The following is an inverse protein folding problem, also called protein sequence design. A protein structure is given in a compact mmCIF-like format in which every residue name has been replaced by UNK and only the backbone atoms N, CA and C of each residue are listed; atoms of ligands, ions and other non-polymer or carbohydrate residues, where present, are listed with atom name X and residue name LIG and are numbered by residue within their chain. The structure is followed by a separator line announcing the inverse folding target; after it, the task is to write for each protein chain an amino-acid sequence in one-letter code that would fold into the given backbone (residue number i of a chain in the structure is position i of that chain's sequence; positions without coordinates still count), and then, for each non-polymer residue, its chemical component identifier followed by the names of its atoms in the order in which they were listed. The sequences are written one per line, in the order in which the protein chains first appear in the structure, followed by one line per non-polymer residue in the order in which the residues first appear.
data_IF_029523732427
#
_entry.id   IF_029523732427
#
_cell.length_a   1.000
_cell.length_b   1.000
_cell.length_c   1.000
_cell.angle_alpha   90.00
_cell.angle_beta   90.00
_cell.angle_gamma   90.00
#
_symmetry.space_group_name_H-M   'P 1'
#
loop_
_entity.id
_entity.type
_entity.pdbx_description
1 polymer ?
#
# COMPACT_ATOMS: atom_id res chain seq x y z
N UNK A 1 13.55 11.59 -9.22
CA UNK A 1 13.75 12.95 -9.24
C UNK A 1 13.50 13.72 -7.98
N UNK A 2 14.80 13.25 -7.37
CA UNK A 2 15.17 14.13 -5.76
C UNK A 2 14.45 15.63 -5.37
N UNK A 3 13.53 15.75 -5.27
CA UNK A 3 12.84 17.02 -4.83
C UNK A 3 12.81 17.82 -5.86
N UNK A 4 12.98 17.66 -7.11
CA UNK A 4 12.70 19.04 -8.07
C UNK A 4 11.06 18.61 -8.26
N UNK A 5 10.30 19.55 -8.76
CA UNK A 5 9.19 20.52 -9.11
C UNK A 5 8.87 20.14 -10.29
N UNK A 6 7.62 20.72 -11.21
CA UNK A 6 7.21 21.26 -12.16
C UNK A 6 7.31 22.86 -12.15
N UNK A 7 7.82 23.43 -10.96
CA UNK A 7 7.96 24.83 -11.05
C UNK A 7 9.06 25.48 -10.54
N UNK A 8 9.27 25.93 -11.45
CA UNK A 8 10.65 26.97 -10.90
C UNK A 8 11.05 27.19 -9.45
N UNK A 9 12.10 27.15 -8.87
CA UNK A 9 12.49 27.39 -7.53
C UNK A 9 11.30 26.81 -6.40
N UNK A 10 10.54 25.39 -6.67
CA UNK A 10 9.86 25.21 -5.76
C UNK A 10 10.57 23.91 -5.66
N UNK A 11 11.08 23.21 -4.25
CA UNK A 11 11.12 21.98 -4.48
C UNK A 11 10.43 21.07 -3.28
N UNK A 12 10.42 20.26 -3.00
CA UNK A 12 9.73 19.24 -2.39
C UNK A 12 10.66 19.27 -0.74
N UNK A 13 9.94 18.47 0.15
CA UNK A 13 10.95 18.21 1.45
C UNK A 13 11.31 16.92 1.38
N UNK A 14 12.29 16.26 1.39
CA UNK A 14 12.47 15.23 1.33
C UNK A 14 11.59 14.43 2.01
N UNK A 15 11.86 13.16 1.73
CA UNK A 15 10.85 11.68 2.31
C UNK A 15 11.55 11.86 3.94
N UNK A 16 10.95 11.28 5.24
CA UNK A 16 11.42 11.75 6.43
C UNK A 16 12.31 12.93 7.10
N UNK A 17 12.22 13.87 6.41
CA UNK A 17 13.16 15.28 6.56
C UNK A 17 11.42 16.10 7.18
N UNK A 18 11.82 16.89 8.54
CA UNK A 18 11.01 18.05 8.67
C UNK A 18 11.89 19.25 8.93
N UNK A 19 11.82 20.76 8.51
CA UNK A 19 12.00 21.95 8.44
C UNK A 19 11.67 23.01 9.11
N UNK A 20 12.26 24.00 9.53
CA UNK A 20 11.81 25.34 9.90
C UNK A 20 12.20 26.19 9.61
N UNK A 21 11.72 27.45 9.10
CA UNK A 21 12.01 28.82 8.15
C UNK A 21 11.41 29.68 9.52
N UNK A 22 12.60 30.71 9.66
CA UNK A 22 12.62 32.09 9.96
C UNK A 22 12.34 32.58 9.14
N UNK A 23 11.45 33.64 9.36
CA UNK A 23 10.66 34.98 8.51
C UNK A 23 12.40 35.49 8.01
N UNK A 24 12.56 35.55 6.38
CA UNK A 24 13.88 36.07 5.15
C UNK A 24 14.81 35.34 5.93
N UNK A 25 14.77 33.87 6.41
CA UNK A 25 15.68 32.64 6.20
C UNK A 25 15.33 32.09 5.40
N UNK A 26 16.47 30.97 4.79
CA UNK A 26 16.43 29.79 4.16
C UNK A 26 15.78 28.28 4.79
N UNK A 27 15.20 27.36 4.07
CA UNK A 27 14.59 26.20 4.77
C UNK A 27 15.84 25.32 6.04
N UNK A 28 15.83 25.04 6.84
CA UNK A 28 16.74 24.25 7.91
C UNK A 28 15.79 22.63 7.71
N UNK A 29 16.21 22.15 7.03
CA UNK A 29 15.64 20.71 7.34
C UNK A 29 16.60 19.71 7.82
N UNK A 30 15.69 18.84 8.64
CA UNK A 30 16.77 17.74 9.60
C UNK A 30 15.93 16.32 9.42
N UNK A 31 16.80 15.23 8.89
CA UNK A 31 16.35 13.77 9.18
C UNK A 31 15.90 13.44 10.25
N UNK A 32 14.27 13.44 10.41
CA UNK A 32 13.99 12.47 11.46
C UNK A 32 13.54 11.17 11.54
N UNK A 33 13.76 10.82 10.15
CA UNK A 33 13.87 9.45 10.31
C UNK A 33 14.24 8.31 9.10
N UNK A 34 14.45 7.10 9.72
CA UNK A 34 15.51 6.33 8.33
C UNK A 34 14.78 5.01 8.26
N UNK A 35 15.00 4.14 7.24
CA UNK A 35 14.20 3.24 7.36
C UNK A 35 15.80 2.22 7.96
N UNK A 36 15.24 1.33 9.05
CA UNK A 36 16.64 0.13 9.61
C UNK A 36 16.28 -1.55 9.38
N UNK A 37 16.95 -2.01 8.41
CA UNK A 37 16.55 -3.52 8.67
C UNK A 37 17.39 -4.60 9.75
N UNK A 38 17.05 -4.73 10.91
CA UNK A 38 17.51 -5.35 11.89
C UNK A 38 17.22 -6.69 11.72
N UNK A 39 17.44 -7.86 11.76
CA UNK A 39 17.59 -9.38 11.71
C UNK A 39 17.34 -9.31 12.93
N UNK A 40 16.23 -9.90 13.61
CA UNK A 40 15.68 -10.45 14.70
C UNK A 40 15.66 -11.68 14.73
N UNK A 41 16.51 -12.65 15.08
CA UNK A 41 16.78 -13.96 15.12
C UNK A 41 16.69 -14.64 16.17
N UNK A 42 15.76 -14.06 17.14
CA UNK A 42 16.10 -14.51 18.66
C UNK A 42 14.13 -14.94 18.52
N UNK A 43 13.48 -14.05 18.23
CA UNK A 43 12.00 -14.72 18.31
C UNK A 43 11.60 -15.27 17.44
N UNK A 44 9.97 -15.74 18.16
CA UNK A 44 9.54 -16.89 16.89
C UNK A 44 8.60 -16.37 16.35
N UNK A 45 7.53 -16.89 15.09
CA UNK A 45 7.24 -16.33 14.41
C UNK A 45 5.83 -15.86 15.24
N UNK A 46 5.32 -16.82 16.20
CA UNK A 46 4.24 -16.15 17.32
C UNK A 46 4.24 -15.14 18.01
N UNK A 47 5.83 -14.89 18.41
CA UNK A 47 6.05 -13.00 18.92
C UNK A 47 5.83 -12.60 17.79
N UNK A 48 6.07 -12.74 16.53
CA UNK A 48 5.85 -11.15 15.63
C UNK A 48 4.56 -11.28 15.40
N UNK A 49 3.65 -12.57 15.57
CA UNK A 49 1.99 -12.66 15.06
C UNK A 49 1.82 -11.47 16.20
N UNK A 50 1.89 -11.56 17.17
CA UNK A 50 1.61 -11.19 18.42
C UNK A 50 1.64 -10.02 18.64
N UNK A 51 2.99 -9.67 18.26
CA UNK A 51 3.27 -8.42 18.37
C UNK A 51 3.05 -7.32 17.62
N UNK A 52 2.38 -7.78 16.29
CA UNK A 52 2.23 -7.14 15.08
C UNK A 52 0.43 -7.15 15.26
N UNK A 53 -0.09 -7.65 16.37
CA UNK A 53 -1.57 -8.04 16.20
C UNK A 53 -1.69 -6.51 17.16
N UNK A 54 -1.09 -6.42 18.53
CA UNK A 54 -0.96 -5.49 19.22
C UNK A 54 -0.67 -3.83 18.48
N UNK A 55 0.18 -3.85 18.12
CA UNK A 55 0.92 -3.17 16.99
C UNK A 55 -0.47 -2.15 15.57
N UNK A 56 -1.02 -3.46 15.37
CA UNK A 56 -1.76 -2.84 14.49
C UNK A 56 -3.49 -2.40 15.13
N UNK A 57 -3.95 -2.60 16.09
CA UNK A 57 -4.75 -2.58 17.48
C UNK A 57 -4.55 -1.33 17.38
N UNK A 58 -3.59 -1.20 18.28
CA UNK A 58 -3.11 0.37 18.71
C UNK A 58 -2.87 1.29 17.84
N UNK A 59 -2.57 1.33 16.72
CA UNK A 59 -2.53 2.06 15.44
C UNK A 59 -3.97 2.28 15.02
N UNK A 60 -4.52 1.64 14.57
CA UNK A 60 -6.35 1.92 14.45
C UNK A 60 -6.99 2.08 15.40
N UNK A 61 -7.18 2.28 16.91
CA UNK A 61 -7.67 2.86 17.84
C UNK A 61 -6.93 4.36 17.60
N UNK A 62 -5.74 4.62 17.23
CA UNK A 62 -5.18 6.06 17.37
C UNK A 62 -5.95 6.92 16.13
N UNK A 63 -5.81 6.47 14.77
CA UNK A 63 -6.55 6.65 13.60
C UNK A 63 -7.73 7.05 14.10
N UNK A 64 -8.34 6.00 14.25
CA UNK A 64 -9.92 6.10 14.90
C UNK A 64 -10.51 7.35 16.08
N UNK A 65 -9.77 7.86 16.55
CA UNK A 65 -9.72 9.21 17.14
C UNK A 65 -10.45 10.35 16.27
N UNK A 66 -10.81 10.53 15.88
CA UNK A 66 -12.01 11.36 15.28
C UNK A 66 -13.06 12.01 15.63
N UNK A 67 -13.07 13.63 15.55
CA UNK A 67 -14.47 14.36 15.37
C UNK A 67 -15.60 14.17 14.71
N UNK A 68 -15.04 13.33 13.51
CA UNK A 68 -15.72 13.25 11.90
C UNK A 68 -16.17 11.72 12.04
N UNK A 69 -16.68 11.55 11.09
CA UNK A 69 -16.95 9.90 10.81
C UNK A 69 -15.58 9.70 9.73
N UNK A 70 -15.26 8.62 10.29
CA UNK A 70 -14.07 7.60 9.51
C UNK A 70 -15.09 6.32 8.90
N UNK A 71 -14.50 6.45 7.28
CA UNK A 71 -15.08 5.39 6.61
C UNK A 71 -13.29 4.72 6.05
N UNK A 72 -13.58 3.70 5.57
CA UNK A 72 -12.17 2.77 4.96
C UNK A 72 -12.42 2.66 3.47
N UNK A 73 -11.48 2.81 2.83
CA UNK A 73 -10.74 2.43 1.33
C UNK A 73 -10.92 0.45 1.39
N UNK A 74 -11.65 -0.17 0.42
CA UNK A 74 -11.70 -1.38 0.78
C UNK A 74 -11.50 -2.39 -0.59
N UNK A 75 -10.51 -2.15 -1.15
CA UNK A 75 -9.90 -3.27 -2.70
C UNK A 75 -10.12 -4.12 -3.18
N UNK A 76 -10.61 -5.19 -1.68
CA UNK A 76 -10.81 -6.44 -1.98
C UNK A 76 -9.56 -7.44 -0.95
N UNK A 77 -8.24 -6.34 -1.57
CA UNK A 77 -7.12 -7.42 -0.84
C UNK A 77 -6.85 -7.25 0.75
N UNK A 78 -6.03 -8.08 1.28
CA UNK A 78 -6.02 -8.44 2.70
C UNK A 78 -5.79 -7.11 3.66
N UNK A 79 -4.80 -6.53 3.00
CA UNK A 79 -4.56 -5.23 4.17
C UNK A 79 -5.85 -4.36 4.09
N UNK A 80 -6.42 -4.09 3.03
CA UNK A 80 -7.44 -2.98 3.08
C UNK A 80 -8.66 -3.35 3.68
N UNK A 81 -8.85 -4.78 3.78
CA UNK A 81 -9.86 -5.85 4.39
C UNK A 81 -9.45 -5.59 5.88
N UNK A 82 -8.64 -5.96 6.48
CA UNK A 82 -7.85 -5.94 7.75
C UNK A 82 -8.08 -4.62 8.38
N UNK A 83 -7.77 -3.45 7.63
CA UNK A 83 -7.45 -2.16 8.35
C UNK A 83 -9.04 -1.88 8.44
N UNK A 84 -9.90 -1.78 7.81
CA UNK A 84 -11.68 -1.99 7.79
C UNK A 84 -11.91 -2.69 8.59
N UNK A 85 -11.83 -3.72 8.78
CA UNK A 85 -12.48 -5.06 9.65
C UNK A 85 -11.97 -4.26 11.41
N UNK A 86 -10.90 -4.08 11.04
CA UNK A 86 -9.81 -3.47 12.80
C UNK A 86 -10.86 -2.26 13.21
N UNK A 87 -10.98 -0.92 12.08
CA UNK A 87 -11.75 0.48 12.04
C UNK A 87 -13.22 0.42 13.04
N UNK A 88 -13.65 -1.23 12.24
CA UNK A 88 -15.02 -1.72 12.89
C UNK A 88 -15.22 -2.11 14.36
N UNK A 89 -14.32 -2.35 14.28
CA UNK A 89 -14.24 -3.22 15.95
C UNK A 89 -13.88 -1.66 16.83
N UNK A 90 -13.06 -0.79 16.56
CA UNK A 90 -13.10 -0.24 17.42
C UNK A 90 -14.46 0.48 17.60
N UNK A 91 -15.19 0.69 16.70
CA UNK A 91 -16.42 1.36 16.44
C UNK A 91 -17.52 0.56 16.45
N UNK A 92 -17.83 -0.38 17.27
CA UNK A 92 -18.79 -0.92 17.13
C UNK A 92 -20.26 -0.71 17.29
N UNK A 93 -20.52 0.17 17.06
CA UNK A 93 -22.03 1.10 17.09
C UNK A 93 -22.02 1.63 15.98
N UNK A 94 -23.34 1.71 15.28
CA UNK A 94 -23.64 2.66 14.28
C UNK A 94 -22.85 2.13 12.97
N UNK A 95 -23.32 2.83 12.28
CA UNK A 95 -22.81 2.25 10.37
C UNK A 95 -21.43 2.39 10.19
N UNK A 96 -20.57 1.54 9.89
CA UNK A 96 -19.38 1.82 9.24
C UNK A 96 -19.10 2.09 7.86
N UNK A 97 -18.86 2.43 6.92
CA UNK A 97 -18.76 3.00 6.06
C UNK A 97 -17.33 2.75 4.82
N UNK A 98 -17.54 1.28 4.08
CA UNK A 98 -16.24 1.47 3.37
C UNK A 98 -16.66 1.84 2.34
N UNK A 99 -15.37 2.30 1.01
CA UNK A 99 -15.48 2.29 -0.52
C UNK A 99 -14.39 1.68 -1.63
N UNK A 100 -15.56 1.03 -1.67
CA UNK A 100 -14.45 0.36 -3.42
C UNK A 100 -14.82 0.67 -4.82
N UNK A 101 -13.68 0.83 -5.46
CA UNK A 101 -13.04 1.09 -7.08
C UNK A 101 -13.74 -0.31 -7.76
N UNK A 102 -14.91 -0.60 -8.58
CA UNK A 102 -15.73 -1.33 -9.29
C UNK A 102 -15.42 -1.32 -10.72
N UNK A 103 -15.02 -2.03 -11.85
CA UNK A 103 -14.52 -2.69 -12.94
C UNK A 103 -15.80 -3.18 -13.85
N UNK A 104 -16.37 -2.96 -13.49
CA UNK A 104 -17.75 -3.84 -14.26
C UNK A 104 -17.92 -4.48 -15.48
N UNK A 105 -16.75 -3.61 -16.44
CA UNK A 105 -16.46 -3.78 -17.84
C UNK A 105 -16.02 -4.86 -17.84
N UNK A 106 -14.96 -5.08 -17.26
CA UNK A 106 -13.87 -5.73 -16.85
C UNK A 106 -13.58 -6.88 -15.68
N UNK A 107 -13.82 -8.17 -15.81
CA UNK A 107 -14.23 -8.90 -14.76
C UNK A 107 -12.87 -9.35 -14.39
N UNK A 108 -12.07 -9.12 -15.35
CA UNK A 108 -10.94 -9.95 -14.60
C UNK A 108 -10.10 -8.97 -13.27
N UNK A 109 -10.40 -7.70 -13.77
CA UNK A 109 -10.12 -6.65 -12.49
C UNK A 109 -11.08 -6.37 -11.58
N UNK A 110 -12.23 -6.86 -11.44
CA UNK A 110 -13.25 -7.12 -10.71
C UNK A 110 -12.44 -7.05 -8.91
N UNK A 111 -12.62 -6.81 -8.30
CA UNK A 111 -12.78 -7.46 -6.65
C UNK A 111 -13.61 -7.23 -5.76
N UNK A 112 -14.70 -6.72 -6.27
CA UNK A 112 -15.70 -5.64 -5.89
C UNK A 112 -16.00 -6.64 -4.93
N UNK A 113 -16.18 -8.16 -5.57
CA UNK A 113 -16.95 -9.07 -4.79
C UNK A 113 -16.65 -9.71 -3.32
N UNK A 114 -14.94 -9.16 -3.22
CA UNK A 114 -14.31 -9.68 -1.60
C UNK A 114 -14.40 -8.37 -0.92
N UNK A 115 -14.61 -7.22 -1.37
CA UNK A 115 -15.59 -5.74 -0.77
C UNK A 115 -16.61 -5.92 -0.16
N UNK A 116 -17.40 -6.87 -1.04
CA UNK A 116 -18.35 -7.20 -0.48
C UNK A 116 -19.13 -8.26 0.58
N UNK A 117 -18.15 -9.18 0.56
CA UNK A 117 -17.87 -10.26 1.73
C UNK A 117 -17.30 -9.45 2.85
N UNK A 118 -16.66 -8.94 2.43
CA UNK A 118 -15.79 -8.07 3.87
C UNK A 118 -17.00 -7.10 4.47
N UNK A 119 -17.94 -6.24 3.82
CA UNK A 119 -18.86 -5.74 4.62
C UNK A 119 -20.14 -7.10 4.69
N UNK A 120 -20.65 -7.83 4.34
CA UNK A 120 -21.40 -8.09 4.68
C UNK A 120 -21.45 -8.86 5.92
N UNK A 121 -20.04 -9.52 6.31
CA UNK A 121 -19.47 -10.13 7.37
C UNK A 121 -19.47 -9.68 8.73
N UNK A 122 -19.07 -7.79 8.18
CA UNK A 122 -18.78 -6.75 9.69
C UNK A 122 -20.02 -6.04 9.70
N UNK A 123 -20.78 -6.31 9.07
CA UNK A 123 -21.96 -5.32 9.27
C UNK A 123 -21.12 -3.98 8.40
N UNK A 124 -20.99 -3.77 7.80
CA UNK A 124 -20.15 -2.24 7.12
C UNK A 124 -21.07 -2.15 5.66
N UNK A 125 -21.70 -0.49 5.58
CA UNK A 125 -22.09 -0.36 4.67
C UNK A 125 -21.24 0.17 3.30
N UNK A 126 -21.24 -1.10 2.37
CA UNK A 126 -20.34 -0.41 0.97
C UNK A 126 -20.57 0.23 0.30
N UNK A 127 -19.98 1.09 -0.46
CA UNK A 127 -20.07 2.17 -1.32
C UNK A 127 -19.48 1.76 -2.72
N UNK A 128 -20.43 1.58 -4.17
CA UNK A 128 -19.24 1.27 -5.28
C UNK A 128 -19.32 2.68 -5.78
N UNK A 129 -17.91 2.62 -6.64
CA UNK A 129 -17.84 3.72 -7.55
C UNK A 129 -17.29 2.44 -8.88
N UNK A 130 -18.10 2.53 -9.47
CA UNK A 130 -17.98 2.05 -11.00
C UNK A 130 -17.04 2.84 -11.98
N UNK A 131 -16.19 2.52 -12.41
CA UNK A 131 -15.58 2.96 -13.12
C UNK A 131 -15.10 2.63 -15.09
N UNK A 132 -15.58 3.42 -15.49
CA UNK A 132 -15.36 3.16 -17.76
C UNK A 132 -14.05 3.67 -17.90
N UNK A 133 -14.10 3.46 -18.95
CA UNK A 133 -12.96 4.55 -20.05
C UNK A 133 -13.08 5.78 -20.13
N UNK A 134 -15.24 5.73 -20.24
CA UNK A 134 -15.28 7.57 -20.30
C UNK A 134 -14.80 8.34 -19.13
N UNK A 135 -15.34 7.27 -18.30
CA UNK A 135 -14.83 8.17 -16.59
C UNK A 135 -13.24 8.58 -16.40
N UNK A 136 -12.14 7.86 -17.54
CA UNK A 136 -10.83 8.12 -17.66
C UNK A 136 -10.94 9.15 -18.14
N UNK A 137 -11.28 9.11 -19.49
CA UNK A 137 -11.24 10.24 -20.26
C UNK A 137 -11.77 11.84 -20.21
N UNK A 138 -12.74 12.00 -18.93
CA UNK A 138 -13.38 12.89 -18.61
C UNK A 138 -12.62 13.40 -17.43
N UNK A 139 -11.93 12.65 -16.16
CA UNK A 139 -11.29 12.81 -15.45
C UNK A 139 -10.14 12.92 -15.50
N UNK A 140 -9.72 12.77 -16.38
CA UNK A 140 -7.48 12.38 -16.27
C UNK A 140 -6.61 13.74 -16.14
N UNK A 141 -7.54 15.02 -17.17
CA UNK A 141 -6.86 16.29 -16.46
C UNK A 141 -7.00 16.54 -14.94
N UNK A 142 -8.05 16.54 -14.70
CA UNK A 142 -8.56 16.70 -13.06
C UNK A 142 -7.60 15.81 -12.22
N UNK A 143 -7.43 14.38 -12.44
CA UNK A 143 -6.15 14.16 -11.65
C UNK A 143 -5.07 14.26 -11.85
N UNK A 144 -4.18 14.82 -12.90
CA UNK A 144 -3.15 15.50 -13.06
C UNK A 144 -2.91 16.55 -12.32
N UNK A 145 -4.11 17.52 -12.53
CA UNK A 145 -4.17 18.59 -11.57
C UNK A 145 -4.16 18.57 -10.32
N UNK A 146 -5.02 17.44 -9.48
CA UNK A 146 -5.06 16.95 -8.32
C UNK A 146 -3.65 16.30 -7.72
N UNK A 147 -2.51 15.67 -8.94
CA UNK A 147 -1.06 15.36 -8.05
C UNK A 147 -0.29 16.13 -8.66
N UNK A 148 -0.23 17.26 -8.48
CA UNK A 148 0.50 18.51 -9.09
C UNK A 148 2.23 18.50 -9.20
N UNK A 149 1.66 17.24 -10.41
CA UNK A 149 3.43 16.47 -10.71
C UNK A 149 2.98 15.34 -11.52
N UNK A 150 4.22 14.90 -12.38
CA UNK A 150 3.55 14.01 -13.04
C UNK A 150 3.74 12.56 -11.95
N UNK A 151 3.14 11.58 -12.14
CA UNK A 151 2.71 10.48 -11.36
C UNK A 151 2.69 8.92 -12.37
N UNK A 152 3.69 8.07 -12.28
CA UNK A 152 3.58 6.94 -13.19
C UNK A 152 3.04 6.40 -12.34
N UNK A 153 2.25 5.46 -13.23
CA UNK A 153 1.11 4.31 -12.56
C UNK A 153 -0.29 4.78 -12.99
N UNK A 154 -1.33 3.28 -13.11
CA UNK A 154 -2.39 3.38 -13.40
C UNK A 154 -3.78 3.63 -12.33
N UNK A 155 -2.90 3.75 -10.83
CA UNK A 155 -3.39 3.81 -9.58
C UNK A 155 -4.04 4.91 -9.01
N UNK A 156 -4.03 6.30 -9.59
CA UNK A 156 -4.21 7.13 -9.45
C UNK A 156 -5.54 8.26 -9.76
N UNK A 157 -6.38 7.34 -11.01
CA UNK A 157 -7.59 7.74 -11.45
C UNK A 157 -8.35 7.08 -10.36
N UNK A 158 -8.32 5.32 -10.66
CA UNK A 158 -9.19 4.91 -9.65
C UNK A 158 -9.33 5.28 -8.06
N UNK A 159 -8.09 5.82 -7.63
CA UNK A 159 -7.96 6.32 -5.99
C UNK A 159 -8.73 7.72 -6.09
N UNK A 160 -8.71 8.52 -7.55
CA UNK A 160 -9.24 10.06 -7.33
C UNK A 160 -11.02 9.86 -7.29
N UNK A 161 -11.63 8.68 -8.09
CA UNK A 161 -13.19 8.24 -8.57
C UNK A 161 -13.53 7.76 -7.04
N UNK A 162 -12.45 6.73 -6.63
CA UNK A 162 -13.36 6.33 -4.61
C UNK A 162 -12.95 7.54 -4.02
N UNK A 163 -12.17 8.09 -4.02
CA UNK A 163 -12.16 9.31 -2.84
C UNK A 163 -13.07 10.48 -3.15
N UNK A 164 -13.75 11.03 -4.33
CA UNK A 164 -14.61 11.70 -4.82
C UNK A 164 -16.13 11.13 -4.09
N UNK A 165 -15.73 9.88 -4.26
CA UNK A 165 -17.54 9.07 -3.45
C UNK A 165 -17.07 8.80 -2.34
N UNK A 166 -15.95 8.48 -1.60
CA UNK A 166 -15.77 8.75 -0.09
C UNK A 166 -15.77 10.60 0.57
N UNK A 167 -15.38 11.16 -0.13
CA UNK A 167 -15.36 12.71 0.01
C UNK A 167 -17.47 13.12 0.53
N UNK A 168 -17.90 12.58 -0.41
CA UNK A 168 -19.88 12.38 -0.12
C UNK A 168 -20.25 12.10 0.95
N UNK A 169 -19.70 11.51 1.67
CA UNK A 169 -20.25 10.50 2.66
C UNK A 169 -19.40 10.60 4.18
N UNK A 170 -18.37 10.64 4.01
CA UNK A 170 -17.42 11.01 5.22
C UNK A 170 -15.69 12.22 4.63
N UNK A 171 -15.27 12.19 6.10
CA UNK A 171 -14.33 13.26 5.98
C UNK A 171 -12.79 12.91 6.27
N UNK A 172 -13.07 11.67 6.86
CA UNK A 172 -11.84 10.91 6.70
C UNK A 172 -11.61 9.58 6.36
N UNK A 173 -10.55 9.00 5.94
CA UNK A 173 -10.47 7.32 5.41
C UNK A 173 -9.36 6.76 5.70
N UNK A 174 -9.51 5.50 5.70
CA UNK A 174 -8.37 4.67 6.51
C UNK A 174 -7.92 3.77 5.19
N UNK A 175 -6.54 3.94 5.02
CA UNK A 175 -6.08 3.18 3.84
C UNK A 175 -5.11 2.25 3.86
N UNK A 176 -4.99 0.71 3.20
CA UNK A 176 -4.38 0.10 3.06
C UNK A 176 -2.76 0.27 2.35
N UNK A 177 -2.58 1.36 2.13
CA UNK A 177 -1.59 1.79 1.20
C UNK A 177 0.23 1.38 2.42
N UNK A 178 1.19 0.72 2.21
CA UNK A 178 1.73 0.57 2.58
C UNK A 178 2.20 -0.89 2.99
N UNK A 179 1.25 -1.31 2.91
CA UNK A 179 1.11 -2.85 3.31
C UNK A 179 2.10 -3.78 2.81
N UNK A 180 2.08 -3.66 1.49
CA UNK A 180 3.08 -4.28 0.37
C UNK A 180 4.19 -4.29 0.77
N UNK A 181 4.82 -3.03 0.56
CA UNK A 181 6.30 -1.96 1.21
C UNK A 181 6.12 -3.00 1.97
N UNK A 182 5.74 -2.63 3.75
CA UNK A 182 6.23 -3.13 5.02
C UNK A 182 6.07 -4.71 5.11
N UNK A 183 5.28 -5.57 4.37
CA UNK A 183 5.37 -6.80 4.34
C UNK A 183 5.79 -7.90 3.00
N UNK A 184 6.29 -7.46 2.18
CA UNK A 184 6.54 -7.70 1.25
C UNK A 184 5.96 -8.28 0.04
N UNK A 185 4.72 -7.22 0.10
CA UNK A 185 3.63 -8.40 -0.83
C UNK A 185 3.71 -8.26 -2.12
N UNK A 186 4.39 -7.15 -2.77
CA UNK A 186 5.18 -7.24 -4.43
C UNK A 186 5.99 -8.50 -4.67
N UNK A 187 5.48 -8.67 -6.10
CA UNK A 187 6.57 -10.32 -6.84
C UNK A 187 8.10 -9.71 -7.08
N UNK A 188 8.16 -8.27 -7.76
CA UNK A 188 9.68 -8.05 -7.10
C UNK A 188 10.21 -7.80 -5.91
N UNK A 189 9.77 -8.20 -5.05
CA UNK A 189 10.28 -8.25 -3.51
C UNK A 189 10.73 -10.23 -3.80
N UNK A 190 9.94 -11.03 -4.08
CA UNK A 190 10.18 -12.11 -4.21
C UNK A 190 11.39 -12.60 -5.31
N UNK A 191 11.36 -12.09 -6.12
CA UNK A 191 12.62 -12.05 -6.99
C UNK A 191 13.85 -11.44 -6.41
N UNK A 192 13.80 -9.98 -6.06
CA UNK A 192 14.80 -9.77 -4.90
C UNK A 192 15.50 -10.58 -4.26
N UNK A 193 14.66 -11.19 -3.16
CA UNK A 193 15.10 -12.15 -2.22
C UNK A 193 15.42 -13.07 -2.67
N UNK A 194 15.05 -13.86 -3.95
CA UNK A 194 15.46 -15.16 -4.67
C UNK A 194 17.01 -15.01 -4.46
N UNK A 195 17.25 -13.54 -6.01
CA UNK A 195 18.08 -13.58 -6.19
C UNK A 195 18.91 -13.66 -5.02
N UNK A 196 18.99 -12.37 -4.10
CA UNK A 196 20.02 -12.57 -2.93
C UNK A 196 20.48 -14.30 -2.17
N UNK A 197 19.53 -14.72 -2.33
CA UNK A 197 19.60 -16.10 -1.44
C UNK A 197 20.55 -17.06 -2.43
N UNK A 198 20.36 -16.89 -4.14
CA UNK A 198 21.26 -17.40 -4.92
C UNK A 198 22.58 -16.61 -4.64
N UNK A 199 22.81 -15.43 -4.29
CA UNK A 199 24.41 -14.94 -3.95
C UNK A 199 24.73 -15.57 -3.08
N UNK A 200 23.80 -15.22 -1.91
CA UNK A 200 24.30 -15.80 -0.79
C UNK A 200 24.75 -17.14 -0.30
N UNK A 201 24.23 -17.84 -1.74
CA UNK A 201 24.58 -19.31 -1.70
C UNK A 201 25.81 -19.97 -2.25
N UNK A 202 26.30 -18.96 -3.53
CA UNK A 202 27.82 -19.06 -4.08
C UNK A 202 28.78 -17.98 -3.62
N UNK A 203 28.53 -17.28 -2.88
CA UNK A 203 29.50 -16.36 -1.50
C UNK A 203 29.87 -17.42 -0.71
N UNK A 204 28.71 -18.36 -0.06
CA UNK A 204 29.23 -18.83 1.52
C UNK A 204 28.89 -17.86 2.64
N UNK A 205 27.90 -16.89 2.50
CA UNK A 205 27.05 -16.40 3.61
C UNK A 205 25.99 -16.24 3.88
N UNK A 206 25.20 -17.29 2.88
CA UNK A 206 24.11 -17.85 3.40
C UNK A 206 24.38 -19.61 4.73
N UNK A 207 24.66 -18.77 5.80
CA UNK A 207 24.58 -19.75 7.13
C UNK A 207 23.28 -20.37 6.89
N UNK A 208 23.51 -22.04 6.89
CA UNK A 208 22.34 -23.12 6.88
C UNK A 208 21.72 -22.65 8.00
N UNK A 209 20.31 -22.49 7.95
CA UNK A 209 19.35 -22.92 8.94
C UNK A 209 18.34 -21.88 9.93
N UNK A 210 18.24 -21.21 9.53
CA UNK A 210 17.13 -19.75 10.39
C UNK A 210 16.74 -18.82 9.03
N UNK A 211 16.12 -19.14 7.86
CA UNK A 211 15.46 -18.99 7.34
C UNK A 211 13.87 -19.06 7.22
N UNK A 212 12.73 -17.96 7.25
CA UNK A 212 12.04 -18.59 7.77
C UNK A 212 11.06 -18.27 6.30
N UNK A 213 11.97 -18.21 5.11
CA UNK A 213 11.42 -18.27 4.04
C UNK A 213 12.28 -19.75 3.28
N UNK A 214 11.82 -21.06 3.24
CA UNK A 214 12.24 -22.12 2.32
C UNK A 214 12.09 -21.67 1.32
N UNK A 215 12.98 -22.85 0.33
CA UNK A 215 12.64 -23.49 -0.77
C UNK A 215 11.16 -24.05 -1.11
N UNK A 216 10.61 -24.31 -0.18
CA UNK A 216 9.25 -24.97 -0.16
C UNK A 216 8.26 -23.74 -0.14
N UNK A 217 8.49 -22.81 0.09
CA UNK A 217 7.64 -21.58 0.61
C UNK A 217 7.56 -20.99 -0.43
N UNK A 218 8.60 -20.69 -1.29
CA UNK A 218 8.69 -19.96 -2.80
C UNK A 218 8.08 -20.74 -3.94
N UNK A 219 8.37 -21.73 -3.85
CA UNK A 219 8.32 -22.57 -4.73
C UNK A 219 6.38 -22.67 -5.80
N UNK A 220 5.76 -22.61 -4.29
CA UNK A 220 4.27 -22.35 -4.96
C UNK A 220 4.04 -20.66 -5.45
N UNK A 221 4.93 -19.74 -5.23
CA UNK A 221 4.61 -18.32 -5.86
C UNK A 221 5.17 -18.11 -6.67
N UNK A 222 6.37 -19.09 -7.52
CA UNK A 222 7.28 -19.17 -8.86
C UNK A 222 6.34 -19.58 -9.69
N UNK A 223 5.35 -20.41 -9.31
CA UNK A 223 3.98 -20.36 -10.55
C UNK A 223 3.12 -19.46 -10.66
N UNK A 224 3.08 -18.52 -9.44
CA UNK A 224 2.26 -17.25 -9.48
C UNK A 224 3.39 -16.41 -10.50
N UNK A 225 4.75 -16.11 -10.24
CA UNK A 225 5.44 -15.49 -11.02
C UNK A 225 5.63 -16.02 -12.78
N UNK A 226 5.06 -17.17 -13.35
CA UNK A 226 4.91 -17.34 -14.82
C UNK A 226 3.66 -16.44 -15.18
N UNK A 227 2.86 -15.59 -14.43
CA UNK A 227 2.29 -14.40 -14.95
C UNK A 227 2.27 -13.58 -15.30
N UNK A 228 3.77 -13.00 -14.67
CA UNK A 228 4.84 -11.78 -14.57
C UNK A 228 6.07 -12.51 -15.65
N UNK A 229 5.91 -13.40 -16.09
CA UNK A 229 6.95 -13.30 -17.44
C UNK A 229 7.39 -12.71 -18.40
N UNK A 230 6.61 -11.58 -19.05
CA UNK A 230 6.72 -10.61 -19.75
C UNK A 230 7.34 -9.79 -19.05
N UNK A 231 6.83 -9.15 -17.54
CA UNK A 231 7.85 -8.22 -17.33
C UNK A 231 9.16 -9.01 -16.57
N UNK A 232 8.98 -9.69 -16.43
CA UNK A 232 10.27 -10.39 -15.23
C UNK A 232 11.41 -10.49 -16.49
N UNK A 233 11.13 -10.84 -18.24
CA UNK A 233 12.01 -10.95 -19.02
C UNK A 233 12.68 -9.71 -19.34
N UNK A 234 11.93 -8.44 -19.56
CA UNK A 234 12.24 -7.10 -19.90
C UNK A 234 12.82 -6.66 -18.50
N UNK A 235 12.84 -7.10 -17.54
CA UNK A 235 13.48 -6.71 -16.00
C UNK A 235 15.41 -7.22 -16.34
N UNK A 236 14.74 -8.63 -16.58
CA UNK A 236 16.06 -9.45 -16.93
C UNK A 236 16.71 -9.35 -17.93
N UNK A 237 16.27 -7.98 -19.35
CA UNK A 237 17.17 -7.82 -20.47
C UNK A 237 17.46 -6.24 -20.19
N UNK A 238 17.53 -5.50 -19.21
CA UNK A 238 17.73 -4.25 -18.77
C UNK A 238 19.46 -5.17 -17.91
N UNK A 239 19.74 -5.49 -18.44
CA UNK A 239 21.18 -5.92 -17.74
C UNK A 239 21.48 -5.57 -16.20
N UNK A 240 20.69 -6.71 -15.16
CA UNK A 240 20.58 -7.27 -13.99
C UNK A 240 21.53 -8.16 -13.76
N UNK A 241 22.33 -8.84 -14.43
CA UNK A 241 23.19 -9.72 -14.64
C UNK A 241 24.64 -9.41 -15.20
#
# INVERSE_FOLDING_TARGET
LSGATLLEGVHEVPAAHCGWIRRGGCPQLERYWEVQYELDAYHTEAYFVERLRELMAESIDLHMRADVEVGAYVSGGIDSSLLAILGRETRPTGPFKIFNGRFSENQDFDESRYAQIVADENSMNCYFQDMTQDDFVDNIEDVIYHLDGPVAGPGSFPQYMVSRLAASKVKVVLGGQGGDEIFGGYARYLVAYFEQCIKGAIDGTLNNGKYVVTYESIIPNLVTLKKYKPMLQEFWSDGLF
#
